data_IF_186788415332
#
_entry.id   IF_186788415332
#
_cell.length_a   1.000
_cell.length_b   1.000
_cell.length_c   1.000
_cell.angle_alpha   90.00
_cell.angle_beta   90.00
_cell.angle_gamma   90.00
#
_symmetry.space_group_name_H-M   'P 1'
#
loop_
_entity.id
_entity.type
_entity.pdbx_description
1 polymer ?
#
# COMPACT_ATOMS: atom_id res chain seq x y z
N UNK A 1 7.84 -10.23 1.98
CA UNK A 1 7.15 -9.07 0.80
C UNK A 1 5.66 -9.41 0.97
N UNK A 2 5.12 -8.32 1.20
CA UNK A 2 3.15 -9.04 1.30
C UNK A 2 2.84 -7.64 0.54
N UNK A 3 2.97 -7.82 -1.25
CA UNK A 3 2.44 -6.45 -1.57
C UNK A 3 1.58 -6.36 -2.31
N UNK A 4 0.63 -5.28 -3.25
CA UNK A 4 -0.30 -5.86 -4.20
C UNK A 4 0.38 -5.06 -5.56
N UNK A 5 0.87 -5.63 -6.72
CA UNK A 5 1.07 -4.45 -7.97
C UNK A 5 -0.48 -4.25 -8.52
N UNK A 6 -0.30 -3.20 -8.85
CA UNK A 6 -1.67 -2.17 -9.34
C UNK A 6 -1.56 -2.79 -10.95
N UNK A 7 -3.20 -3.47 -11.59
CA UNK A 7 -2.91 -3.73 -12.97
C UNK A 7 -2.90 -2.70 -14.23
N UNK A 8 -2.89 -1.68 -13.96
CA UNK A 8 -2.32 -0.58 -14.91
C UNK A 8 -1.19 -0.15 -15.29
N UNK A 9 -0.86 0.27 -13.97
CA UNK A 9 0.73 1.34 -13.73
C UNK A 9 1.43 0.18 -13.52
N UNK A 10 1.29 -1.33 -13.02
CA UNK A 10 2.32 -2.21 -12.09
C UNK A 10 3.21 -1.99 -11.01
N UNK A 11 3.17 -0.52 -10.96
CA UNK A 11 3.98 -0.35 -9.57
C UNK A 11 3.26 -1.06 -8.36
N UNK A 12 4.25 -1.31 -7.62
CA UNK A 12 3.90 -2.32 -6.38
C UNK A 12 3.69 -1.29 -5.20
N UNK A 13 2.71 -1.55 -4.18
CA UNK A 13 2.43 -1.53 -3.29
C UNK A 13 2.58 -2.25 -1.92
N UNK A 14 3.35 -1.72 -0.97
CA UNK A 14 3.53 -2.15 0.12
C UNK A 14 3.33 -1.32 1.44
N UNK A 15 2.34 -2.00 2.40
CA UNK A 15 2.58 -1.56 3.82
C UNK A 15 3.92 -1.48 4.93
N UNK A 16 3.93 -0.01 5.30
CA UNK A 16 5.09 -0.33 6.28
C UNK A 16 5.45 -0.35 7.58
N UNK A 17 3.46 -1.49 7.66
CA UNK A 17 3.67 -1.30 9.61
C UNK A 17 2.98 -0.14 10.07
N UNK A 18 3.44 0.72 10.26
CA UNK A 18 2.96 2.09 10.48
C UNK A 18 1.63 3.16 9.99
N UNK A 19 1.31 2.58 9.00
CA UNK A 19 0.05 3.44 8.41
C UNK A 19 0.36 3.82 7.03
N UNK A 20 1.75 3.89 6.60
CA UNK A 20 2.36 4.35 5.29
C UNK A 20 2.03 3.35 4.21
N UNK A 21 2.57 3.86 3.23
CA UNK A 21 2.72 2.80 1.70
C UNK A 21 3.76 3.16 1.01
N UNK A 22 4.61 2.32 0.76
CA UNK A 22 5.59 2.40 0.06
C UNK A 22 5.35 1.77 -1.09
N UNK A 23 5.71 2.73 -2.58
CA UNK A 23 5.15 2.67 -3.74
C UNK A 23 6.27 2.69 -4.76
N UNK A 24 6.76 2.02 -5.41
CA UNK A 24 7.94 1.47 -6.07
C UNK A 24 7.47 1.11 -7.63
N UNK A 25 7.77 2.35 -8.23
CA UNK A 25 7.44 2.47 -9.57
C UNK A 25 8.53 2.28 -10.53
N UNK A 26 8.86 1.33 -10.78
CA UNK A 26 10.15 0.41 -11.86
C UNK A 26 11.53 0.43 -10.68
N UNK A 27 12.19 2.12 -11.54
CA UNK A 27 13.07 2.28 -10.26
C UNK A 27 13.28 3.28 -9.26
N UNK A 28 12.07 3.75 -9.14
CA UNK A 28 11.58 4.93 -8.22
C UNK A 28 10.74 4.72 -7.48
N UNK A 29 10.74 5.05 -6.40
CA UNK A 29 10.05 4.67 -4.93
C UNK A 29 9.92 6.01 -4.40
N UNK A 30 8.36 6.11 -3.64
CA UNK A 30 8.14 7.23 -2.63
C UNK A 30 7.00 6.65 -1.56
N UNK A 31 7.47 7.21 -0.74
CA UNK A 31 6.72 6.86 0.15
C UNK A 31 5.23 7.76 0.76
N UNK A 32 3.92 7.23 1.10
CA UNK A 32 2.82 7.73 0.66
C UNK A 32 1.61 7.47 2.05
N UNK A 33 0.72 8.31 2.73
CA UNK A 33 -0.03 8.10 3.90
C UNK A 33 -0.80 7.24 3.27
N UNK A 34 -1.73 6.58 3.84
CA UNK A 34 -3.10 5.71 3.84
C UNK A 34 -4.32 6.83 2.74
N UNK A 35 -4.00 7.95 2.57
CA UNK A 35 -4.75 8.71 2.28
C UNK A 35 -3.83 9.52 0.46
N UNK A 36 -2.83 8.38 0.21
CA UNK A 36 -2.30 9.26 -1.02
C UNK A 36 -1.39 10.26 -1.01
N UNK A 37 -1.36 10.64 0.38
CA UNK A 37 -0.59 12.11 0.32
C UNK A 37 1.36 12.00 0.71
N UNK A 38 2.01 12.26 -0.24
CA UNK A 38 3.19 12.35 -0.31
C UNK A 38 4.26 12.79 0.87
N UNK A 39 5.13 11.36 1.37
CA UNK A 39 5.63 11.99 2.02
C UNK A 39 7.32 11.78 2.36
N UNK A 40 7.68 11.01 1.10
CA UNK A 40 8.94 11.01 1.12
C UNK A 40 9.79 9.76 -0.37
N UNK A 41 10.93 10.52 -0.65
CA UNK A 41 11.11 9.56 -2.24
C UNK A 41 10.84 10.41 -3.66
N UNK A 42 11.40 9.74 -4.68
CA UNK A 42 11.59 10.35 -5.43
C UNK A 42 10.17 10.17 -6.35
N UNK A 43 9.43 9.25 -6.13
CA UNK A 43 8.19 9.07 -6.94
C UNK A 43 7.19 10.36 -5.96
N UNK A 44 6.29 10.98 -7.15
CA UNK A 44 5.38 11.98 -6.26
C UNK A 44 4.08 11.92 -6.65
N UNK A 45 3.88 10.70 -7.12
CA UNK A 45 2.51 10.27 -7.38
C UNK A 45 2.28 8.98 -7.44
N UNK A 46 1.09 8.87 -6.67
CA UNK A 46 0.64 7.68 -6.53
C UNK A 46 -1.00 7.21 -6.58
N UNK A 47 -1.85 6.05 -7.29
CA UNK A 47 -2.85 6.08 -6.91
C UNK A 47 -3.41 6.14 -5.14
N UNK A 48 -4.29 7.17 -5.21
CA UNK A 48 -4.31 7.53 -3.80
C UNK A 48 -5.68 6.63 -2.96
N UNK A 49 -6.43 5.42 -4.04
CA UNK A 49 -7.39 4.50 -3.78
C UNK A 49 -6.10 3.09 -3.25
N UNK A 50 -5.35 2.81 -4.08
CA UNK A 50 -4.67 1.67 -3.95
C UNK A 50 -3.57 2.43 -2.58
N UNK A 51 -3.18 3.27 -2.31
CA UNK A 51 -3.04 3.64 -0.91
C UNK A 51 -3.76 3.69 0.59
N UNK A 52 -5.14 3.64 -0.20
CA UNK A 52 -6.20 3.51 1.21
C UNK A 52 -6.18 1.97 1.36
N UNK A 53 -6.47 1.37 0.55
CA UNK A 53 -6.68 -0.29 0.44
C UNK A 53 -5.64 -0.89 0.90
N UNK A 54 -4.52 -0.54 0.69
CA UNK A 54 -3.55 -1.64 1.40
C UNK A 54 -2.82 -0.92 3.07
N UNK A 55 -3.32 0.20 3.17
CA UNK A 55 -3.36 0.92 4.42
C UNK A 55 -4.31 0.47 5.34
N UNK A 56 -5.23 -0.09 4.54
CA UNK A 56 -6.84 -0.12 5.47
C UNK A 56 -6.52 -1.53 6.18
N UNK A 57 -7.57 -1.11 7.55
CA UNK A 57 -7.56 -2.05 8.73
C UNK A 57 -8.15 -3.74 8.04
N UNK A 58 -7.17 -4.47 8.03
CA UNK A 58 -7.30 -5.83 7.90
C UNK A 58 -8.58 -6.49 8.95
N UNK A 59 -9.57 -6.51 8.94
CA UNK A 59 -11.41 -6.85 9.40
C UNK A 59 -11.15 -7.97 9.84
N UNK A 60 -11.12 -8.90 10.68
CA UNK A 60 -11.39 -10.22 10.79
C UNK A 60 -12.23 -10.81 9.87
N UNK A 61 -12.50 -11.70 9.50
CA UNK A 61 -13.51 -12.26 8.29
C UNK A 61 -14.21 -13.33 9.82
N UNK A 62 -15.53 -12.75 10.42
CA UNK A 62 -16.73 -13.84 10.71
C UNK A 62 -16.74 -15.43 10.54
N UNK A 63 -16.28 -15.57 9.13
CA UNK A 63 -16.13 -17.14 8.71
C UNK A 63 -14.84 -17.72 8.79
N UNK A 64 -13.29 -17.15 9.03
CA UNK A 64 -11.96 -17.40 9.76
C UNK A 64 -12.07 -17.36 11.55
N UNK A 65 -12.17 -18.29 11.89
CA UNK A 65 -11.89 -17.95 13.47
C UNK A 65 -10.52 -19.07 13.06
N UNK A 66 -9.57 -18.64 14.19
CA UNK A 66 -8.09 -18.65 14.49
C UNK A 66 -8.01 -20.32 14.79
N UNK A 67 -7.42 -21.14 14.16
CA UNK A 67 -7.08 -22.63 13.98
C UNK A 67 -6.83 -22.34 15.63
N UNK A 68 -7.39 -23.08 16.40
CA UNK A 68 -6.55 -23.40 17.85
C UNK A 68 -5.06 -24.28 17.65
#
# INVERSE_FOLDING_TARGET
MLGIRHPFSHALYEQDGHGNVLVTDGARSGVFTGEGRWVSGELRECDPQMCNWIAGPIAPNHRMHDAD
#
